data_IF_175572755124
#
_entry.id   IF_175572755124
#
_cell.length_a   1.000
_cell.length_b   1.000
_cell.length_c   1.000
_cell.angle_alpha   90.00
_cell.angle_beta   90.00
_cell.angle_gamma   90.00
#
_symmetry.space_group_name_H-M   'P 1'
#
loop_
_entity.id
_entity.type
_entity.pdbx_description
1 polymer ?
#
# COMPACT_ATOMS: atom_id res chain seq x y z
N UNK A 1 -5.51 11.80 -38.25
CA UNK A 1 -5.12 10.68 -36.94
C UNK A 1 -3.31 10.28 -37.11
N UNK A 2 -2.73 10.25 -36.21
CA UNK A 2 -1.48 9.89 -36.46
C UNK A 2 -1.25 8.64 -36.15
N UNK A 3 -1.48 8.07 -37.49
CA UNK A 3 -0.93 6.85 -37.77
C UNK A 3 0.68 6.34 -38.07
N UNK A 4 0.92 5.36 -37.64
CA UNK A 4 2.51 4.20 -37.78
C UNK A 4 1.95 3.02 -38.92
N UNK A 5 3.19 2.59 -39.52
CA UNK A 5 3.10 1.59 -40.34
C UNK A 5 4.05 0.60 -39.64
N UNK A 6 3.66 -0.37 -39.22
CA UNK A 6 4.46 -1.82 -38.49
C UNK A 6 4.76 -2.96 -39.69
N UNK A 7 6.27 -2.93 -40.09
CA UNK A 7 6.27 -4.05 -41.22
C UNK A 7 7.49 -4.85 -40.00
N UNK A 8 6.88 -5.78 -40.57
CA UNK A 8 7.97 -6.93 -40.14
C UNK A 8 7.77 -8.56 -40.45
N UNK A 9 8.80 -9.38 -40.92
CA UNK A 9 9.15 -10.28 -41.62
C UNK A 9 8.74 -11.95 -40.87
N UNK A 10 8.03 -12.73 -41.02
CA UNK A 10 8.00 -14.00 -40.45
C UNK A 10 7.78 -15.24 -41.04
N UNK A 11 7.69 -16.08 -40.82
CA UNK A 11 7.59 -17.44 -41.61
C UNK A 11 6.19 -17.41 -42.01
N UNK A 12 5.90 -18.32 -43.48
CA UNK A 12 5.01 -18.40 -44.07
C UNK A 12 3.78 -19.26 -42.82
N UNK A 13 4.30 -20.23 -42.05
CA UNK A 13 3.87 -20.98 -41.72
C UNK A 13 2.94 -20.04 -40.08
N UNK A 14 3.75 -19.35 -39.66
CA UNK A 14 3.28 -18.46 -38.48
C UNK A 14 1.94 -17.18 -39.03
N UNK A 15 2.27 -17.08 -40.27
CA UNK A 15 1.29 -16.06 -40.54
C UNK A 15 -0.09 -16.45 -41.27
N UNK A 16 0.33 -17.87 -41.84
CA UNK A 16 -0.86 -18.65 -41.86
C UNK A 16 -1.78 -18.95 -40.74
N UNK A 17 -0.72 -19.35 -39.43
CA UNK A 17 -1.93 -19.97 -38.20
C UNK A 17 -2.63 -18.53 -37.31
N UNK A 18 -1.56 -17.37 -37.37
CA UNK A 18 -2.03 -16.57 -36.57
C UNK A 18 -3.53 -16.00 -37.68
N UNK A 19 -3.41 -15.99 -38.73
CA UNK A 19 -4.46 -15.54 -39.20
C UNK A 19 -5.41 -16.49 -39.25
N UNK A 20 -5.61 -17.33 -39.31
CA UNK A 20 -6.69 -18.34 -39.46
C UNK A 20 -7.68 -18.23 -37.91
N UNK A 21 -6.38 -18.19 -36.52
CA UNK A 21 -6.51 -18.21 -35.43
C UNK A 21 -7.67 -16.66 -35.50
N UNK A 22 -7.00 -15.57 -36.03
CA UNK A 22 -8.03 -14.67 -35.62
C UNK A 22 -8.99 -14.78 -36.75
N UNK A 23 -9.02 -15.60 -37.65
CA UNK A 23 -10.46 -15.52 -38.66
C UNK A 23 -11.64 -16.40 -37.37
N UNK A 24 -11.15 -17.77 -36.65
CA UNK A 24 -11.77 -18.60 -36.06
C UNK A 24 -12.33 -17.58 -34.64
N UNK A 25 -11.92 -16.53 -34.43
CA UNK A 25 -12.64 -15.66 -33.43
C UNK A 25 -13.12 -14.18 -34.44
N UNK A 26 -13.31 -14.63 -35.23
CA UNK A 26 -14.25 -13.78 -36.24
C UNK A 26 -13.79 -11.37 -36.16
N UNK A 27 -12.30 -11.57 -35.78
CA UNK A 27 -11.56 -10.65 -35.94
C UNK A 27 -10.52 -10.88 -36.90
N UNK A 28 -10.24 -9.27 -37.63
CA UNK A 28 -9.08 -9.43 -38.54
C UNK A 28 -7.50 -9.43 -37.71
N UNK A 29 -6.47 -10.12 -38.74
CA UNK A 29 -5.36 -10.12 -38.11
C UNK A 29 -4.56 -8.93 -37.68
N UNK A 30 -4.71 -7.55 -38.31
CA UNK A 30 -4.20 -6.56 -37.75
C UNK A 30 -4.85 -5.90 -36.47
N UNK A 31 -6.52 -6.12 -36.18
CA UNK A 31 -6.93 -5.78 -35.09
C UNK A 31 -6.64 -6.68 -33.56
N UNK A 32 -6.01 -8.02 -33.86
CA UNK A 32 -5.53 -8.65 -33.39
C UNK A 32 -3.58 -8.39 -32.43
N UNK A 33 -3.14 -8.16 -33.79
CA UNK A 33 -1.59 -7.27 -33.46
C UNK A 33 -1.62 -6.07 -32.73
N UNK A 34 -3.04 -5.09 -33.06
CA UNK A 34 -2.65 -4.01 -32.69
C UNK A 34 -3.43 -4.03 -30.60
N UNK A 35 -3.85 -4.93 -30.53
CA UNK A 35 -4.68 -5.24 -29.36
C UNK A 35 -3.54 -5.23 -28.21
N UNK A 36 -2.90 -6.53 -29.03
CA UNK A 36 -1.56 -7.03 -28.70
C UNK A 36 -0.67 -5.69 -28.09
N UNK A 37 -0.17 -5.03 -28.91
CA UNK A 37 0.87 -3.67 -28.57
C UNK A 37 0.42 -2.88 -27.88
N UNK A 38 -0.90 -2.53 -27.56
CA UNK A 38 -1.79 -2.11 -27.08
C UNK A 38 -1.48 -2.53 -25.43
N UNK A 39 -2.06 -4.02 -25.41
CA UNK A 39 -1.71 -4.68 -24.16
C UNK A 39 -0.27 -4.98 -23.40
N UNK A 40 1.00 -5.09 -24.41
CA UNK A 40 2.34 -4.39 -23.84
C UNK A 40 2.75 -3.46 -23.31
N UNK A 41 2.12 -2.28 -23.84
CA UNK A 41 2.39 -0.85 -23.84
C UNK A 41 1.79 -0.64 -21.98
N UNK A 42 0.46 -0.99 -21.92
CA UNK A 42 -0.32 -0.63 -21.03
C UNK A 42 0.68 -1.22 -19.89
N UNK A 43 1.16 -2.75 -20.18
CA UNK A 43 1.28 -3.21 -18.97
C UNK A 43 2.86 -2.36 -18.33
N UNK A 44 3.68 -2.05 -19.84
CA UNK A 44 4.58 -1.42 -19.52
C UNK A 44 4.52 0.32 -18.59
N UNK A 45 3.88 0.68 -19.32
CA UNK A 45 3.33 2.11 -18.46
C UNK A 45 3.04 2.00 -16.96
N UNK A 46 2.12 1.09 -17.24
CA UNK A 46 1.80 0.44 -15.46
C UNK A 46 2.97 0.29 -14.77
N UNK A 47 3.87 -0.81 -14.78
CA UNK A 47 5.05 -0.78 -14.33
C UNK A 47 5.88 0.34 -13.85
N UNK A 48 6.01 1.42 -15.03
CA UNK A 48 7.31 2.25 -14.97
C UNK A 48 6.23 3.29 -13.92
N UNK A 49 4.90 3.52 -13.84
CA UNK A 49 4.77 4.37 -12.89
C UNK A 49 4.52 3.34 -11.94
N UNK A 50 4.04 2.37 -11.47
CA UNK A 50 4.76 1.55 -9.75
C UNK A 50 5.95 1.79 -9.43
N UNK A 51 7.10 1.75 -10.13
CA UNK A 51 8.65 1.88 -9.72
C UNK A 51 9.10 2.93 -9.46
N UNK A 52 7.98 4.43 -10.38
CA UNK A 52 8.13 5.55 -10.07
C UNK A 52 7.89 6.30 -8.58
N UNK A 53 5.83 5.81 -8.24
CA UNK A 53 5.74 5.28 -7.12
C UNK A 53 6.39 4.89 -6.20
N UNK A 54 6.65 3.74 -6.00
CA UNK A 54 7.90 3.78 -4.87
C UNK A 54 8.81 3.98 -4.50
N UNK A 55 9.97 4.72 -5.76
CA UNK A 55 11.20 5.86 -5.60
C UNK A 55 10.70 6.90 -4.77
N UNK A 56 9.35 7.67 -4.96
CA UNK A 56 8.89 8.54 -4.41
C UNK A 56 8.35 8.49 -2.94
N UNK A 57 7.97 6.96 -2.52
CA UNK A 57 7.59 6.52 -1.26
C UNK A 57 8.83 6.43 -0.53
N UNK A 58 10.16 5.99 -1.03
CA UNK A 58 11.45 5.80 -0.55
C UNK A 58 11.87 6.90 0.02
N UNK A 59 12.21 7.73 -0.98
CA UNK A 59 12.66 8.91 -1.11
C UNK A 59 11.74 9.93 0.15
N UNK A 60 10.64 9.53 0.28
CA UNK A 60 9.86 10.18 1.81
C UNK A 60 9.95 9.23 3.04
N UNK A 61 9.85 8.14 3.08
CA UNK A 61 10.26 7.64 3.96
C UNK A 61 11.72 7.86 4.68
N UNK A 62 12.60 7.50 3.53
CA UNK A 62 14.28 8.56 3.70
C UNK A 62 14.26 10.15 4.64
N UNK A 63 13.42 10.26 4.43
CA UNK A 63 12.85 11.95 5.37
C UNK A 63 12.19 11.91 6.65
N UNK A 64 11.83 10.50 6.81
CA UNK A 64 10.99 10.44 8.29
C UNK A 64 12.70 9.99 9.56
N UNK A 65 13.28 10.84 9.87
CA UNK A 65 14.39 10.65 11.00
C UNK A 65 13.66 9.94 12.55
N UNK A 66 13.47 8.97 12.10
CA UNK A 66 12.90 8.35 13.39
C UNK A 66 13.86 8.88 15.08
N UNK A 67 15.04 9.10 14.88
CA UNK A 67 16.09 9.17 15.60
C UNK A 67 16.00 10.92 16.29
N UNK A 68 15.11 11.83 15.52
CA UNK A 68 14.87 13.10 15.80
C UNK A 68 13.72 13.48 15.60
N UNK A 69 12.79 12.46 16.16
CA UNK A 69 11.55 13.23 16.44
C UNK A 69 11.11 13.48 17.77
N UNK A 70 11.32 14.92 18.01
CA UNK A 70 11.22 15.44 19.19
C UNK A 70 9.76 15.10 19.53
N UNK A 71 9.12 14.59 20.57
CA UNK A 71 7.59 14.52 21.01
C UNK A 71 7.16 15.59 21.31
N UNK A 72 5.67 15.61 20.33
CA UNK A 72 4.72 16.35 20.82
C UNK A 72 4.52 17.52 21.98
N UNK A 73 4.72 18.55 22.12
CA UNK A 73 4.08 19.34 23.53
C UNK A 73 2.78 18.50 23.80
N UNK A 74 2.04 18.04 23.59
CA UNK A 74 0.95 17.57 24.32
C UNK A 74 1.68 16.03 24.30
N UNK A 75 2.33 15.40 23.63
CA UNK A 75 2.62 13.95 24.35
C UNK A 75 4.08 14.55 25.81
N UNK A 76 4.66 15.23 25.26
CA UNK A 76 5.33 15.61 26.64
C UNK A 76 4.12 15.80 27.93
N UNK A 77 3.32 16.75 27.68
CA UNK A 77 2.57 16.95 28.60
C UNK A 77 1.47 16.16 29.20
N UNK A 78 1.66 14.95 28.37
CA UNK A 78 0.52 13.72 29.32
C UNK A 78 1.24 12.23 29.80
N UNK A 79 2.62 12.38 29.45
CA UNK A 79 3.92 11.76 29.94
C UNK A 79 3.59 12.65 31.71
N UNK A 80 3.70 14.22 31.81
CA UNK A 80 4.11 14.60 33.12
C UNK A 80 3.36 14.38 34.07
N UNK A 81 1.77 14.57 33.28
CA UNK A 81 0.77 13.96 34.37
C UNK A 81 0.28 12.75 34.58
N UNK A 82 1.22 11.37 33.73
CA UNK A 82 1.26 9.94 34.18
C UNK A 82 1.86 10.06 35.31
N UNK A 83 2.97 10.75 35.27
CA UNK A 83 3.61 10.69 36.06
C UNK A 83 3.80 11.39 37.63
N UNK A 84 2.72 11.79 37.54
CA UNK A 84 1.75 12.71 38.93
C UNK A 84 0.81 11.45 39.62
N UNK A 85 0.11 10.54 38.37
CA UNK A 85 -1.11 9.71 38.08
C UNK A 85 -0.24 8.52 39.38
N UNK A 86 0.77 8.07 38.53
CA UNK A 86 2.06 7.09 39.02
C UNK A 86 2.41 7.25 40.69
N UNK A 87 2.65 8.72 41.04
CA UNK A 87 3.04 8.94 42.11
C UNK A 87 2.11 9.19 42.96
N UNK A 88 0.68 9.16 42.55
CA UNK A 88 -0.29 8.98 43.74
C UNK A 88 -1.18 7.80 43.47
N UNK A 89 -0.53 6.47 43.02
CA UNK A 89 -1.10 5.15 42.62
C UNK A 89 -2.34 4.91 41.71
N UNK A 90 -2.75 6.63 41.05
CA UNK A 90 -3.53 6.59 39.97
C UNK A 90 -3.29 5.42 38.58
N UNK A 91 -3.37 4.17 39.01
CA UNK A 91 -2.58 3.36 38.04
C UNK A 91 -3.40 2.04 38.28
N UNK A 92 -3.52 1.43 37.07
CA UNK A 92 -3.84 0.10 36.50
C UNK A 92 -3.32 -0.72 37.78
N UNK A 93 -3.62 -1.90 38.00
CA UNK A 93 -3.37 -2.59 38.88
C UNK A 93 -2.14 -3.62 37.70
N UNK A 94 -1.32 -4.36 38.19
CA UNK A 94 -1.03 -5.28 37.42
C UNK A 94 -1.34 -6.31 37.22
N UNK A 95 -0.76 -6.93 35.34
CA UNK A 95 -2.06 -8.02 35.45
C UNK A 95 -0.71 -8.95 34.72
N UNK A 96 -0.72 -9.86 35.45
CA UNK A 96 -0.29 -11.42 34.62
C UNK A 96 -0.61 -11.75 33.65
N UNK A 97 -1.74 -11.72 33.07
CA UNK A 97 -2.09 -11.74 31.54
C UNK A 97 -2.90 -10.94 30.83
N UNK A 98 -3.16 -11.21 29.49
CA UNK A 98 -3.36 -10.29 28.23
C UNK A 98 -5.14 -10.25 28.40
N UNK A 99 -5.96 -11.67 29.11
CA UNK A 99 -7.39 -11.31 29.16
C UNK A 99 -7.90 -10.87 30.21
N UNK A 100 -7.20 -10.28 31.79
CA UNK A 100 -7.54 -9.80 32.71
C UNK A 100 -7.43 -8.26 32.42
N UNK A 101 -6.17 -7.67 31.20
CA UNK A 101 -6.01 -6.52 31.32
C UNK A 101 -6.82 -5.89 30.35
N UNK A 102 -7.15 -6.83 29.67
CA UNK A 102 -8.62 -6.54 28.24
C UNK A 102 -9.97 -6.45 29.14
N UNK A 103 -9.88 -6.94 30.43
CA UNK A 103 -11.37 -7.33 30.72
C UNK A 103 -11.12 -6.04 31.51
N UNK A 104 -10.29 -5.74 32.39
CA UNK A 104 -10.33 -4.20 33.32
C UNK A 104 -10.38 -3.24 32.60
N UNK A 105 -9.27 -3.26 31.20
CA UNK A 105 -9.98 -1.76 30.15
C UNK A 105 -11.23 -1.36 29.93
N UNK A 106 -12.34 -2.67 29.30
CA UNK A 106 -13.73 -2.99 28.78
C UNK A 106 -14.40 -2.69 30.01
N UNK A 107 -14.20 -2.59 31.08
CA UNK A 107 -15.27 -2.36 32.78
C UNK A 107 -15.68 -0.88 32.55
N UNK A 108 -17.17 -0.44 32.17
CA UNK A 108 -17.25 0.83 32.50
C UNK A 108 -17.38 1.19 33.87
N UNK A 109 -17.36 -0.14 34.89
CA UNK A 109 -17.04 0.61 36.41
C UNK A 109 -15.92 0.10 36.96
N UNK A 110 -14.55 0.02 36.40
CA UNK A 110 -13.43 -0.02 36.67
C UNK A 110 -13.26 0.93 37.67
N UNK A 111 -12.27 0.65 38.67
CA UNK A 111 -11.96 2.09 39.13
C UNK A 111 -10.48 2.38 38.79
N UNK A 112 -10.80 3.41 38.13
CA UNK A 112 -9.95 4.09 37.51
C UNK A 112 -9.46 5.07 39.07
N UNK A 113 -8.14 5.35 39.58
CA UNK A 113 -8.15 6.01 40.92
C UNK A 113 -8.02 7.12 40.45
N UNK A 114 -8.99 8.46 40.14
CA UNK A 114 -9.01 8.94 39.74
C UNK A 114 -10.53 9.41 39.23
N UNK A 115 -12.10 9.15 39.50
CA UNK A 115 -13.00 9.61 39.28
C UNK A 115 -13.15 11.07 40.14
N UNK A 116 -12.18 11.78 39.31
CA UNK A 116 -12.21 13.53 40.18
C UNK A 116 -13.74 14.14 38.94
#
# INVERSE_FOLDING_TARGET
>A
MKTAVVNFKTTPSVKKGVQKYAQERGISLSALLNQYMAHINTQRQSQVKLNTQLAKDAQELAKIDTNNEEPSDWLINELKESEKDRKKGHTSPAFDNAEDAIAWLNDPNAKYEDQI
#
